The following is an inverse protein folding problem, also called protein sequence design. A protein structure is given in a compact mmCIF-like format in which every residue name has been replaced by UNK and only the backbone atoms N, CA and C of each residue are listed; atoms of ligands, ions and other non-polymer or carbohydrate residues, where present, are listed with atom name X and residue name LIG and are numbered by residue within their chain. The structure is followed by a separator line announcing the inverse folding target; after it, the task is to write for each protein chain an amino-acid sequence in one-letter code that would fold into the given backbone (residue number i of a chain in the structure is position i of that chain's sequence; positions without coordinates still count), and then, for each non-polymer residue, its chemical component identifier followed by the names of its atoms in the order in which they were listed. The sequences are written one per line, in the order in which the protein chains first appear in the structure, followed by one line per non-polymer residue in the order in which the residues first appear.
data_IF_664808463392
#
_entry.id   IF_664808463392
#
_cell.length_a   1.000
_cell.length_b   1.000
_cell.length_c   1.000
_cell.angle_alpha   90.00
_cell.angle_beta   90.00
_cell.angle_gamma   90.00
#
_symmetry.space_group_name_H-M   'P 1'
#
loop_
_entity.id
_entity.type
_entity.pdbx_description
1 polymer ?
#
# COMPACT_ATOMS: atom_id res chain seq x y z
N UNK A 1 12.75 -24.31 -8.33
CA UNK A 1 13.17 -23.74 -8.45
C UNK A 1 13.62 -23.21 -6.52
N UNK A 2 14.44 -23.96 -5.87
CA UNK A 2 14.08 -23.49 -4.05
C UNK A 2 15.05 -22.60 -4.42
N UNK A 3 15.19 -21.82 -4.69
CA UNK A 3 15.80 -20.14 -4.31
C UNK A 3 16.23 -20.06 -2.62
N UNK A 4 17.24 -20.67 -1.91
CA UNK A 4 17.02 -20.62 -0.31
C UNK A 4 17.32 -19.01 -0.58
N UNK A 5 16.51 -18.08 0.17
CA UNK A 5 17.19 -16.79 0.13
C UNK A 5 18.22 -16.17 1.21
N UNK A 6 18.81 -15.96 0.80
CA UNK A 6 20.68 -15.45 1.69
C UNK A 6 19.91 -14.68 2.31
N UNK A 7 20.42 -14.55 3.70
CA UNK A 7 20.38 -13.71 5.10
C UNK A 7 20.29 -12.36 4.12
N UNK A 8 21.62 -11.63 3.56
CA UNK A 8 21.21 -10.35 3.12
C UNK A 8 19.33 -10.07 1.89
N UNK A 9 18.94 -11.00 1.18
CA UNK A 9 17.89 -11.07 0.81
C UNK A 9 16.55 -10.97 1.76
N UNK A 10 16.84 -11.96 3.30
CA UNK A 10 15.70 -11.91 3.68
C UNK A 10 15.93 -10.23 4.91
N UNK A 11 17.24 -9.84 5.01
CA UNK A 11 17.38 -8.28 5.56
C UNK A 11 16.98 -7.28 4.60
N UNK A 12 17.05 -7.36 3.08
CA UNK A 12 16.73 -6.31 1.91
C UNK A 12 15.19 -6.29 1.88
N UNK A 13 14.32 -8.04 1.96
CA UNK A 13 13.28 -8.00 1.75
C UNK A 13 12.46 -7.35 3.06
N UNK A 14 12.89 -7.05 4.36
CA UNK A 14 12.50 -6.69 5.78
C UNK A 14 12.54 -5.28 5.34
N UNK A 15 13.73 -4.96 4.86
CA UNK A 15 13.50 -3.32 4.52
C UNK A 15 12.63 -3.05 4.22
N UNK A 16 12.22 -3.35 2.93
CA UNK A 16 11.62 -2.95 2.17
C UNK A 16 9.90 -2.93 2.57
N UNK A 17 9.77 -3.79 3.31
CA UNK A 17 8.48 -4.13 3.47
C UNK A 17 8.15 -3.23 4.80
N UNK A 18 9.67 -2.82 5.85
CA UNK A 18 9.40 -1.99 6.77
C UNK A 18 9.07 -0.37 5.78
N UNK A 19 9.70 -0.11 5.18
CA UNK A 19 9.70 1.11 4.32
C UNK A 19 8.12 1.54 3.72
N UNK A 20 7.43 0.63 3.49
CA UNK A 20 6.24 0.08 2.87
C UNK A 20 5.56 0.75 4.26
N UNK A 21 5.54 0.34 5.31
CA UNK A 21 5.00 -0.05 6.44
C UNK A 21 5.16 1.42 7.19
N UNK A 22 6.32 1.86 7.24
CA UNK A 22 6.97 3.24 7.79
C UNK A 22 6.92 4.14 6.97
N UNK A 23 6.27 4.58 5.63
CA UNK A 23 5.97 4.85 4.49
C UNK A 23 5.17 6.36 5.05
N UNK A 24 4.81 7.06 4.48
CA UNK A 24 4.75 9.09 4.57
C UNK A 24 2.73 8.41 5.56
N UNK A 25 2.44 7.60 4.73
CA UNK A 25 0.60 7.28 4.98
C UNK A 25 0.39 6.66 6.33
N UNK A 26 1.41 5.97 7.08
CA UNK A 26 1.09 5.66 8.00
C UNK A 26 1.84 6.08 9.71
N UNK A 27 3.03 7.04 9.12
CA UNK A 27 3.21 8.29 9.58
C UNK A 27 2.51 9.63 9.85
N UNK A 28 1.64 9.67 9.29
CA UNK A 28 1.07 11.06 8.83
C UNK A 28 -0.01 10.71 9.51
N UNK A 29 -0.86 9.65 9.18
CA UNK A 29 -2.53 9.46 9.45
C UNK A 29 -3.23 9.52 11.20
N UNK A 30 -1.85 8.64 11.81
CA UNK A 30 -2.27 8.53 13.19
C UNK A 30 -2.73 9.81 14.02
N UNK A 31 -1.91 10.73 14.36
CA UNK A 31 -2.06 11.42 14.43
C UNK A 31 -3.16 12.60 13.93
N UNK A 32 -3.77 12.37 12.52
CA UNK A 32 -4.63 13.12 11.98
C UNK A 32 -6.04 12.34 12.37
N UNK A 33 -6.15 11.08 12.33
CA UNK A 33 -7.18 10.12 12.82
C UNK A 33 -7.39 10.45 14.25
N UNK A 34 -5.81 10.52 14.84
CA UNK A 34 -6.39 10.74 17.42
C UNK A 34 -7.10 11.83 17.14
N UNK A 35 -6.93 13.16 16.20
CA UNK A 35 -6.84 14.18 16.67
C UNK A 35 -8.55 14.45 16.03
N UNK A 36 -8.80 13.52 14.85
CA UNK A 36 -10.72 13.59 15.03
C UNK A 36 -11.57 13.25 15.35
N UNK A 37 -11.23 11.69 16.20
CA UNK A 37 -11.27 10.75 16.67
C UNK A 37 -11.88 11.08 18.46
N UNK A 38 -11.27 12.54 18.50
CA UNK A 38 -11.27 12.94 20.12
C UNK A 38 -11.55 12.24 21.31
N UNK A 39 -12.50 11.73 21.68
CA UNK A 39 -12.26 10.73 23.42
C UNK A 39 -12.13 9.72 22.67
N UNK A 40 -12.46 8.77 21.35
CA UNK A 40 -12.53 7.79 20.90
C UNK A 40 -11.38 7.17 20.33
N UNK A 41 -10.11 8.26 20.64
CA UNK A 41 -8.28 7.76 20.07
C UNK A 41 -7.98 6.22 19.90
N UNK A 42 -8.52 5.40 20.87
CA UNK A 42 -8.39 3.94 21.23
C UNK A 42 -8.93 3.02 19.50
N UNK A 43 -9.89 3.65 19.95
CA UNK A 43 -11.63 2.65 18.87
C UNK A 43 -10.92 2.97 17.59
N UNK A 44 -10.09 4.28 17.33
CA UNK A 44 -9.61 4.46 15.59
C UNK A 44 -8.16 4.16 15.75
N UNK A 45 -7.46 4.14 16.48
CA UNK A 45 -6.43 3.33 16.42
C UNK A 45 -6.57 2.00 16.46
N UNK A 46 -7.10 1.45 16.93
CA UNK A 46 -7.57 -0.13 16.29
C UNK A 46 -7.81 -0.58 14.82
N UNK A 47 -8.92 0.82 14.31
CA UNK A 47 -9.12 0.14 13.00
C UNK A 47 -8.13 0.79 12.02
N UNK A 48 -7.66 1.70 12.16
CA UNK A 48 -6.55 2.10 11.75
C UNK A 48 -5.51 0.88 11.56
N UNK A 49 -4.80 0.18 12.84
CA UNK A 49 -3.96 -0.81 12.86
C UNK A 49 -4.74 -1.79 11.75
N UNK A 50 -5.85 -2.28 12.01
CA UNK A 50 -6.83 -3.34 11.60
C UNK A 50 -6.76 -3.12 9.61
N UNK A 51 -6.76 -2.06 9.52
CA UNK A 51 -6.98 -1.94 7.74
C UNK A 51 -5.89 -1.45 7.71
N UNK A 52 -5.16 -0.43 7.90
CA UNK A 52 -3.03 0.03 7.74
C UNK A 52 -2.58 -1.32 7.33
N UNK A 53 -2.70 -2.12 8.52
CA UNK A 53 -1.73 -3.15 8.41
C UNK A 53 -2.31 -4.40 8.11
N UNK A 54 -3.19 -4.69 8.48
CA UNK A 54 -4.16 -6.32 7.76
C UNK A 54 -4.46 -6.42 6.85
N UNK A 55 -4.36 -5.15 6.05
CA UNK A 55 -5.22 -5.74 4.26
C UNK A 55 -3.74 -5.44 3.79
N UNK A 56 -2.71 -4.94 3.99
CA UNK A 56 -1.47 -5.29 2.92
C UNK A 56 -1.08 -6.65 3.84
N UNK A 57 -1.11 -7.03 4.85
CA UNK A 57 -0.14 -8.49 5.16
C UNK A 57 -1.60 -9.79 4.77
N UNK A 58 -2.76 -9.26 4.85
CA UNK A 58 -3.81 -10.38 3.88
C UNK A 58 -3.38 -10.31 2.48
N UNK A 59 -3.23 -8.88 2.19
CA UNK A 59 -2.16 -9.30 0.56
C UNK A 59 -1.12 -9.96 0.22
N UNK A 60 0.16 -9.67 1.09
CA UNK A 60 1.03 -10.42 1.20
C UNK A 60 1.07 -12.11 1.15
N UNK A 61 0.62 -12.14 2.10
CA UNK A 61 0.03 -13.91 2.29
C UNK A 61 -0.70 -14.37 1.10
N UNK A 62 -1.91 -13.74 0.19
CA UNK A 62 -2.43 -13.89 -0.81
C UNK A 62 -1.51 -14.33 -1.77
N UNK A 63 -0.50 -13.54 -2.04
CA UNK A 63 0.61 -13.06 -3.09
C UNK A 63 1.60 -14.42 -2.67
N UNK A 64 1.77 -14.48 -1.73
CA UNK A 64 2.91 -15.78 -1.17
C UNK A 64 2.14 -17.11 -1.44
N UNK A 65 0.74 -17.43 -0.82
CA UNK A 65 0.27 -18.29 -1.47
C UNK A 65 -0.11 -19.01 -2.94
N UNK A 66 0.15 -18.03 -3.83
CA UNK A 66 -0.43 -18.00 -5.21
C UNK A 66 0.50 -17.89 -6.14
N UNK A 67 2.20 -18.04 -5.49
CA UNK A 67 3.10 -18.20 -6.01
C UNK A 67 4.01 -17.02 -6.26
N UNK A 68 3.36 -15.81 -6.48
CA UNK A 68 4.06 -14.53 -6.36
C UNK A 68 4.13 -14.03 -7.95
N UNK A 69 3.14 -14.11 -8.38
CA UNK A 69 2.69 -13.84 -10.05
C UNK A 69 1.64 -13.02 -10.10
N UNK A 70 1.29 -11.89 -10.32
CA UNK A 70 -0.01 -11.59 -10.24
C UNK A 70 -1.25 -11.91 -11.19
N UNK A 71 -0.08 -12.37 -12.35
CA UNK A 71 -0.93 -13.58 -13.05
C UNK A 71 -1.60 -15.25 -12.65
N UNK A 72 -1.17 -15.38 -11.92
CA UNK A 72 -1.46 -16.48 -11.04
C UNK A 72 -2.23 -16.11 -9.91
N UNK A 73 -2.16 -14.80 -9.18
CA UNK A 73 -3.39 -14.20 -8.65
C UNK A 73 -4.36 -13.89 -9.58
N UNK A 74 -4.24 -14.03 -11.14
CA UNK A 74 -5.73 -13.54 -11.61
C UNK A 74 -6.37 -14.74 -12.87
N UNK A 75 -5.36 -15.95 -12.28
CA UNK A 75 -5.98 -17.72 -12.93
C UNK A 75 -7.82 -17.89 -11.58
N UNK A 76 -7.76 -17.59 -11.05
CA UNK A 76 -9.04 -18.31 -10.50
C UNK A 76 -10.14 -16.68 -10.94
N UNK A 77 -9.76 -15.54 -10.93
CA UNK A 77 -10.52 -14.25 -11.30
C UNK A 77 -10.68 -13.77 -12.67
N UNK A 78 -9.76 -14.29 -13.01
CA UNK A 78 -9.96 -14.09 -14.83
C UNK A 78 -8.75 -12.91 -15.09
N UNK A 79 -8.45 -13.24 -16.47
CA UNK A 79 -7.07 -12.45 -16.41
C UNK A 79 -7.35 -10.95 -17.49
N UNK A 80 -9.03 -11.08 -17.85
CA UNK A 80 -9.41 -9.38 -17.40
C UNK A 80 -9.73 -8.36 -16.50
N UNK A 81 -10.39 -9.52 -15.51
CA UNK A 81 -11.01 -9.33 -13.98
C UNK A 81 -9.61 -8.36 -13.06
N UNK A 82 -8.72 -9.20 -13.20
CA UNK A 82 -7.31 -8.83 -12.75
C UNK A 82 -6.54 -7.50 -13.31
N UNK A 83 -6.41 -7.29 -14.92
CA UNK A 83 -6.50 -6.15 -15.46
C UNK A 83 -7.60 -5.12 -15.54
N UNK A 84 -8.42 -5.42 -15.23
CA UNK A 84 -9.13 -4.13 -14.73
C UNK A 84 -9.53 -3.50 -13.78
N UNK A 85 -8.97 -4.29 -12.85
CA UNK A 85 -8.90 -4.08 -11.42
C UNK A 85 -6.84 -3.59 -11.13
N UNK A 86 -6.56 -3.75 -11.77
CA UNK A 86 -5.36 -3.26 -11.66
C UNK A 86 -4.83 -1.99 -12.38
N UNK A 87 -5.76 -1.74 -13.74
CA UNK A 87 -5.50 -0.28 -13.96
C UNK A 87 -6.56 0.51 -13.52
N UNK A 88 -7.61 0.15 -12.86
CA UNK A 88 -8.63 1.15 -11.94
C UNK A 88 -7.80 1.99 -10.70
N UNK A 89 -6.85 0.30 -10.26
CA UNK A 89 -6.57 1.13 -8.85
C UNK A 89 -4.54 1.27 -9.33
N UNK A 90 -3.94 1.08 -10.69
CA UNK A 90 -3.14 2.23 -10.67
C UNK A 90 -3.96 3.99 -10.77
N UNK A 91 -4.97 4.02 -11.64
CA UNK A 91 -5.44 5.34 -12.04
C UNK A 91 -5.53 5.88 -10.41
N UNK A 92 -6.22 4.86 -10.00
CA UNK A 92 -6.62 5.67 -8.30
C UNK A 92 -5.70 6.50 -7.83
N UNK A 93 -4.39 5.04 -7.14
CA UNK A 93 -3.30 5.22 -6.61
C UNK A 93 -2.45 6.85 -7.29
N UNK A 94 -2.36 6.60 -8.80
CA UNK A 94 -1.57 7.81 -9.28
C UNK A 94 -2.49 8.64 -9.79
N UNK A 95 -2.92 8.93 -10.64
CA UNK A 95 -3.31 10.52 -11.43
C UNK A 95 -4.69 11.06 -10.37
N UNK A 96 -5.31 9.99 -9.75
CA UNK A 96 -6.45 10.60 -8.79
C UNK A 96 -6.20 10.57 -7.42
N UNK A 97 -5.13 10.03 -6.97
CA UNK A 97 -4.50 10.59 -5.75
C UNK A 97 -3.96 11.51 -5.30
N UNK A 98 -3.01 11.73 -6.79
CA UNK A 98 -2.18 13.09 -6.85
C UNK A 98 -3.18 14.30 -7.14
N UNK A 99 -3.99 14.11 -7.92
CA UNK A 99 -4.62 15.34 -9.00
C UNK A 99 -5.90 15.80 -7.52
N UNK A 100 -6.36 14.76 -6.54
CA UNK A 100 -7.48 15.02 -5.64
C UNK A 100 -6.38 16.22 -4.54
N UNK A 101 -5.13 16.77 -4.88
CA UNK A 101 -4.82 17.72 -4.54
C UNK A 101 -5.67 18.97 -5.22
N UNK A 102 -6.84 19.62 -4.85
CA UNK A 102 -7.88 20.81 -5.77
C UNK A 102 -7.05 21.96 -5.23
N UNK A 103 -6.21 22.08 -6.21
CA UNK A 103 -5.47 23.49 -6.27
C UNK A 103 -4.95 23.26 -7.69
N UNK A 104 -4.57 24.66 -8.03
CA UNK A 104 -4.03 24.46 -9.67
C UNK A 104 -2.68 25.34 -9.72
N UNK A 105 -1.96 24.09 -9.05
CA UNK A 105 -0.27 24.46 -8.94
C UNK A 105 0.04 23.78 -9.79
N UNK A 106 0.09 23.79 -11.01
CA UNK A 106 0.66 23.22 -12.09
C UNK A 106 1.96 24.43 -12.61
N UNK A 107 2.80 24.69 -11.28
CA UNK A 107 3.72 25.76 -11.56
C UNK A 107 4.77 25.81 -10.52
N UNK A 108 5.06 24.46 -9.34
CA UNK A 108 5.85 24.36 -8.92
C UNK A 108 6.68 23.37 -8.71
N UNK A 109 6.35 22.06 -9.61
CA UNK A 109 7.31 21.11 -9.53
C UNK A 109 8.41 21.39 -10.95
N UNK A 110 9.20 22.40 -10.69
CA UNK A 110 10.26 22.44 -11.42
C UNK A 110 11.67 23.08 -10.98
N UNK A 111 11.25 23.05 -9.50
CA UNK A 111 12.60 24.31 -8.72
C UNK A 111 12.92 23.41 -7.53
N UNK A 112 12.61 21.82 -7.41
CA UNK A 112 13.32 21.48 -6.11
C UNK A 112 13.63 19.69 -6.68
N UNK A 113 14.35 19.77 -7.65
CA UNK A 113 15.62 19.09 -7.84
C UNK A 113 16.16 19.35 -6.35
#
# INVERSE_FOLDING_TARGET
MSHRLTSKDILALGFMTFALFVGAGNIIFPPMVGLQSGEHVWIAALGFLITAVGLPVMTVIALARVGGGVDALSTPIGRTAGLLLATVCYLAVGPLFATRAPRPCRLRWGLLR
#
